data_IF_672740884005
#
_entry.id   IF_672740884005
#
_cell.length_a   1.000
_cell.length_b   1.000
_cell.length_c   1.000
_cell.angle_alpha   90.00
_cell.angle_beta   90.00
_cell.angle_gamma   90.00
#
_symmetry.space_group_name_H-M   'P 1'
#
loop_
_entity.id
_entity.type
_entity.pdbx_description
1 polymer ?
#
# COMPACT_ATOMS: atom_id res chain seq x y z
N UNK A 1 -5.61 -25.33 -41.99
CA UNK A 1 -4.72 -25.20 -41.49
C UNK A 1 -4.83 -23.43 -41.09
N UNK A 2 -5.20 -23.66 -39.93
CA UNK A 2 -5.29 -22.18 -38.72
C UNK A 2 -4.40 -22.19 -37.82
N UNK A 3 -3.29 -21.22 -38.19
CA UNK A 3 -2.63 -21.16 -36.95
C UNK A 3 -2.63 -19.88 -35.81
N UNK A 4 -2.78 -20.32 -34.46
CA UNK A 4 -2.88 -19.82 -32.98
C UNK A 4 -1.83 -18.63 -33.19
N UNK A 5 -2.33 -17.05 -32.49
CA UNK A 5 -1.35 -16.19 -32.10
C UNK A 5 -2.23 -16.13 -30.66
N UNK A 6 -1.30 -16.41 -30.12
CA UNK A 6 -1.76 -15.86 -28.47
C UNK A 6 -0.71 -15.19 -28.52
N UNK A 7 -0.58 -13.82 -27.83
CA UNK A 7 0.48 -12.82 -27.34
C UNK A 7 0.77 -13.32 -25.84
N UNK A 8 1.72 -13.81 -25.53
CA UNK A 8 2.11 -13.89 -23.71
C UNK A 8 2.91 -12.24 -23.53
N UNK A 9 1.84 -11.77 -22.76
CA UNK A 9 2.80 -10.73 -22.23
C UNK A 9 3.31 -11.25 -20.35
N UNK A 10 5.00 -10.78 -20.76
CA UNK A 10 5.61 -11.05 -19.71
C UNK A 10 5.79 -9.84 -19.24
N UNK A 11 5.45 -10.00 -17.80
CA UNK A 11 5.65 -8.51 -17.11
C UNK A 11 6.86 -8.99 -16.34
N UNK A 12 8.37 -8.40 -16.15
CA UNK A 12 9.24 -8.94 -15.28
C UNK A 12 8.87 -7.43 -13.99
N UNK A 13 8.38 -7.62 -12.84
CA UNK A 13 8.31 -6.88 -11.58
C UNK A 13 9.08 -7.09 -10.57
N UNK A 14 10.81 -7.28 -11.12
CA UNK A 14 11.52 -7.49 -9.81
C UNK A 14 11.70 -5.97 -8.96
N UNK A 15 10.75 -6.06 -7.84
CA UNK A 15 11.24 -5.16 -7.31
C UNK A 15 12.17 -5.80 -5.76
N UNK A 16 13.32 -4.81 -4.93
CA UNK A 16 13.83 -5.44 -4.65
C UNK A 16 13.27 -5.70 -3.23
N UNK A 17 13.38 -6.74 -2.88
CA UNK A 17 13.41 -7.07 -1.58
C UNK A 17 14.10 -6.66 -0.59
N UNK A 18 13.82 -5.19 -0.23
CA UNK A 18 14.81 -5.07 1.39
C UNK A 18 13.77 -5.58 2.43
N UNK A 19 14.83 -6.43 3.03
CA UNK A 19 14.15 -7.19 4.07
C UNK A 19 15.35 -6.21 5.36
N UNK A 20 14.08 -5.30 6.16
CA UNK A 20 14.68 -4.69 7.48
C UNK A 20 14.62 -5.38 8.47
N UNK A 21 15.99 -6.04 9.25
CA UNK A 21 16.66 -6.33 9.92
C UNK A 21 15.72 -5.97 11.44
N UNK A 22 14.89 -6.94 12.57
CA UNK A 22 14.00 -6.53 13.31
C UNK A 22 15.41 -6.11 14.20
N UNK A 23 15.65 -5.25 14.23
CA UNK A 23 15.98 -4.14 15.79
C UNK A 23 16.28 -2.94 15.69
N UNK A 24 15.31 -2.34 16.43
CA UNK A 24 15.06 -0.69 16.91
C UNK A 24 14.21 -0.11 15.52
N UNK A 25 12.85 -0.68 14.99
CA UNK A 25 12.20 -0.07 14.25
C UNK A 25 11.65 1.18 14.35
N UNK A 26 12.42 1.86 14.80
CA UNK A 26 12.01 3.78 14.19
C UNK A 26 10.62 3.81 13.17
N UNK A 27 9.41 4.35 13.56
CA UNK A 27 8.52 4.30 12.50
C UNK A 27 8.88 5.74 11.52
N UNK A 28 9.54 5.27 10.30
CA UNK A 28 10.31 5.91 9.63
C UNK A 28 9.03 5.81 8.47
N UNK A 29 8.33 6.83 7.71
CA UNK A 29 7.82 6.89 6.90
C UNK A 29 8.73 6.29 5.49
N UNK A 30 7.66 5.05 4.89
CA UNK A 30 8.13 4.53 3.89
C UNK A 30 7.16 4.68 2.56
N UNK A 31 7.86 4.72 1.63
CA UNK A 31 6.73 5.69 0.45
C UNK A 31 6.05 4.33 0.18
N UNK A 32 4.47 4.52 0.12
CA UNK A 32 3.52 3.91 -0.61
C UNK A 32 3.81 3.30 -1.98
N UNK A 33 3.79 2.08 -2.47
CA UNK A 33 4.03 1.45 -3.78
C UNK A 33 2.89 1.10 -4.40
N UNK A 34 2.74 0.48 -5.69
CA UNK A 34 1.37 0.17 -6.35
C UNK A 34 1.41 -1.34 -6.04
N UNK A 35 2.65 -2.20 -5.19
CA UNK A 35 2.22 -3.64 -4.17
C UNK A 35 1.62 -3.49 -3.04
N UNK A 36 1.18 -2.30 -2.61
CA UNK A 36 0.85 -1.98 -0.79
C UNK A 36 -0.83 -2.29 -1.92
N UNK A 37 -1.16 -3.25 -1.40
CA UNK A 37 -2.20 -3.56 -1.09
C UNK A 37 -3.71 -3.16 0.49
N UNK A 38 -4.63 -2.85 0.05
CA UNK A 38 -5.36 -2.05 0.99
C UNK A 38 -6.22 -3.52 1.80
N UNK A 39 -6.04 -3.78 2.75
CA UNK A 39 -6.53 -4.63 3.67
C UNK A 39 -8.23 -5.42 3.49
N UNK A 40 -9.06 -4.23 3.09
CA UNK A 40 -10.44 -4.27 3.25
C UNK A 40 -10.85 -4.37 2.11
N UNK A 41 -10.12 -4.63 0.79
CA UNK A 41 -10.78 -4.49 -0.29
C UNK A 41 -9.49 -5.09 -1.85
N UNK A 42 -8.41 -4.95 -1.78
CA UNK A 42 -7.30 -5.17 -2.36
C UNK A 42 -6.76 -4.42 -3.71
N UNK A 43 -7.75 -3.18 -3.45
CA UNK A 43 -6.99 -1.40 -4.10
C UNK A 43 -5.54 -1.40 -3.71
N UNK A 44 -5.12 -0.40 -4.19
CA UNK A 44 -3.75 -0.13 -4.37
C UNK A 44 -3.96 0.78 -2.91
N UNK A 45 -3.23 0.35 -1.76
CA UNK A 45 -3.03 1.30 -0.59
C UNK A 45 -2.27 2.78 -1.15
N UNK A 46 -2.80 3.50 -0.10
CA UNK A 46 -2.42 5.02 -0.26
C UNK A 46 -1.98 5.53 1.33
N UNK A 47 -2.68 5.01 2.52
CA UNK A 47 -2.62 4.97 3.39
C UNK A 47 -2.28 3.95 4.49
N UNK A 48 -0.65 4.04 5.08
CA UNK A 48 -0.25 2.99 6.13
C UNK A 48 -0.61 3.73 7.35
N UNK A 49 -1.46 2.78 8.48
CA UNK A 49 -1.36 3.03 9.82
C UNK A 49 -0.68 2.14 10.73
N UNK A 50 -0.06 2.97 11.29
CA UNK A 50 0.62 1.58 12.27
C UNK A 50 -0.54 1.96 13.84
N UNK A 51 -0.47 0.81 14.39
CA UNK A 51 -1.10 0.47 15.81
C UNK A 51 -0.08 -0.24 16.41
N UNK A 52 -0.82 -0.40 17.75
CA UNK A 52 0.11 -1.39 18.96
C UNK A 52 0.41 -2.66 18.40
N UNK A 53 -0.51 -3.37 17.58
CA UNK A 53 -0.86 -4.66 16.94
C UNK A 53 0.24 -5.08 15.68
N UNK A 54 0.98 -4.14 15.37
CA UNK A 54 1.30 -3.93 14.02
C UNK A 54 0.73 -2.66 12.93
N UNK A 55 1.26 -3.39 11.49
CA UNK A 55 0.25 -2.06 10.58
C UNK A 55 -0.82 -2.70 10.03
N UNK A 56 -1.50 -1.73 9.31
CA UNK A 56 -2.45 -1.46 8.35
C UNK A 56 -2.35 -1.23 7.06
N UNK A 57 -2.74 -1.45 5.82
CA UNK A 57 -2.53 -0.61 4.92
C UNK A 57 -4.10 -0.47 4.16
N UNK A 58 -4.63 1.00 3.80
CA UNK A 58 -5.98 1.68 3.38
C UNK A 58 -5.67 2.42 1.83
N UNK A 59 -6.64 1.88 1.21
CA UNK A 59 -6.95 2.36 -0.36
C UNK A 59 -7.52 4.24 0.25
N UNK A 60 -7.25 5.07 -0.53
CA UNK A 60 -7.82 6.25 0.08
C UNK A 60 -9.39 6.42 0.48
N UNK A 61 -9.98 5.63 -0.14
CA UNK A 61 -11.24 5.31 0.01
C UNK A 61 -11.78 4.89 1.76
N UNK A 62 -11.11 3.77 2.03
CA UNK A 62 -11.08 2.98 3.19
C UNK A 62 -10.38 3.64 4.47
N UNK A 63 -9.43 4.43 4.33
CA UNK A 63 -8.93 5.43 5.26
C UNK A 63 -9.72 6.06 5.39
N UNK A 64 -10.56 6.93 4.37
CA UNK A 64 -11.33 8.35 5.06
C UNK A 64 -12.31 7.64 5.36
N UNK A 65 -12.94 6.44 5.31
CA UNK A 65 -14.28 5.93 5.94
C UNK A 65 -13.76 5.36 7.17
N UNK A 66 -12.54 5.06 7.62
CA UNK A 66 -12.17 4.78 8.63
C UNK A 66 -11.33 5.98 9.91
N UNK A 67 -11.18 7.50 9.53
CA UNK A 67 -10.62 8.17 9.50
C UNK A 67 -10.71 8.33 11.64
N UNK A 68 -12.31 8.46 11.27
CA UNK A 68 -12.89 8.82 12.96
C UNK A 68 -11.63 7.60 14.37
N UNK A 69 -12.09 6.51 13.67
CA UNK A 69 -11.44 5.21 14.36
C UNK A 69 -9.84 4.91 14.38
N UNK A 70 -9.50 5.46 13.31
CA UNK A 70 -7.77 5.70 13.12
C UNK A 70 -7.66 6.77 13.93
N UNK A 71 -8.13 8.11 14.12
CA UNK A 71 -7.43 8.68 14.82
C UNK A 71 -7.66 8.92 16.10
N UNK A 72 -8.13 7.59 16.64
CA UNK A 72 -8.40 7.37 18.01
C UNK A 72 -7.31 6.36 18.53
N UNK A 73 -6.85 5.28 17.46
CA UNK A 73 -6.04 3.97 17.44
C UNK A 73 -4.54 4.42 17.04
N UNK A 74 -4.86 5.16 16.00
CA UNK A 74 -3.21 4.93 15.26
C UNK A 74 -1.92 5.52 16.10
N UNK A 75 -0.78 4.73 16.71
CA UNK A 75 0.07 5.35 16.58
C UNK A 75 0.98 6.41 15.60
N UNK A 76 0.79 6.17 14.07
CA UNK A 76 1.48 6.84 13.54
C UNK A 76 0.10 6.67 12.11
N UNK A 77 0.13 7.21 11.52
CA UNK A 77 -0.96 7.69 10.24
C UNK A 77 -0.38 8.33 9.19
N UNK A 78 0.34 7.66 8.06
CA UNK A 78 1.30 8.12 6.55
C UNK A 78 -0.10 8.05 5.41
N UNK A 79 -0.71 8.82 5.35
CA UNK A 79 -1.39 9.57 3.82
C UNK A 79 -0.53 10.23 3.01
N UNK A 80 -0.68 9.23 2.00
CA UNK A 80 0.00 9.99 0.83
C UNK A 80 -1.47 9.78 -0.43
N UNK A 81 -2.44 10.04 -0.35
CA UNK A 81 -3.74 10.13 -1.07
C UNK A 81 -3.64 11.53 -1.79
N UNK A 82 -3.28 12.47 -1.64
CA UNK A 82 -2.70 13.52 -2.39
C UNK A 82 -1.99 13.41 -3.52
N UNK A 83 -0.85 12.39 -3.70
CA UNK A 83 -0.42 12.17 -4.96
C UNK A 83 -1.35 11.55 -6.18
N UNK A 84 -2.78 11.01 -5.95
CA UNK A 84 -3.83 10.95 -6.45
C UNK A 84 -4.27 12.11 -7.26
N UNK A 85 -4.04 13.24 -6.83
CA UNK A 85 -4.30 14.46 -7.72
C UNK A 85 -3.33 14.73 -8.44
N UNK A 86 -2.24 14.26 -8.19
CA UNK A 86 -1.03 14.83 -9.25
C UNK A 86 -0.62 13.94 -10.31
N UNK A 87 -1.86 12.68 -10.64
CA UNK A 87 -1.61 11.55 -11.75
C UNK A 87 -3.08 11.55 -12.24
N UNK A 88 -3.94 12.33 -11.66
CA UNK A 88 -5.21 12.51 -12.90
C UNK A 88 -5.14 13.66 -13.77
#
# INVERSE_FOLDING_TARGET
MTTVSTSVVERPGSAPEAVPSTEDAAVEPRPLTTADRCDACGAQAWMRVVLTAGELLFCAHHGRAHAPALAERALFIQDESSRLAEGA
#
